data_IF_949379910526
#
_entry.id   IF_949379910526
#
_cell.length_a   1.000
_cell.length_b   1.000
_cell.length_c   1.000
_cell.angle_alpha   90.00
_cell.angle_beta   90.00
_cell.angle_gamma   90.00
#
_symmetry.space_group_name_H-M   'P 1'
#
loop_
_entity.id
_entity.type
_entity.pdbx_description
1 polymer ?
#
# COMPACT_ATOMS: atom_id res chain seq x y z
N UNK A 1 -21.83 -8.71 19.76
CA UNK A 1 -23.11 -8.80 18.51
C UNK A 1 -22.55 -9.88 17.55
N UNK A 2 -23.24 -11.23 18.01
CA UNK A 2 -22.28 -12.15 16.62
C UNK A 2 -22.38 -12.24 15.50
N UNK A 3 -21.27 -11.94 14.89
CA UNK A 3 -21.07 -11.49 13.39
C UNK A 3 -21.40 -13.13 12.61
N UNK A 4 -20.84 -13.95 13.04
CA UNK A 4 -20.80 -15.20 12.01
C UNK A 4 -22.35 -15.55 12.17
N UNK A 5 -23.22 -15.08 13.42
CA UNK A 5 -24.84 -15.83 13.12
C UNK A 5 -25.26 -15.33 12.27
N UNK A 6 -24.95 -13.71 11.75
CA UNK A 6 -25.62 -12.85 10.69
C UNK A 6 -25.47 -12.80 9.88
N UNK A 7 -24.04 -13.10 9.40
CA UNK A 7 -23.70 -13.09 8.09
C UNK A 7 -23.98 -14.82 7.53
N UNK A 8 -24.58 -15.70 8.29
CA UNK A 8 -25.10 -16.48 8.18
C UNK A 8 -26.59 -16.83 7.98
N UNK A 9 -27.15 -16.15 8.41
CA UNK A 9 -28.52 -15.96 8.47
C UNK A 9 -28.30 -14.97 6.78
N UNK A 10 -28.02 -13.84 6.83
CA UNK A 10 -27.87 -13.67 5.49
C UNK A 10 -27.95 -14.28 4.12
N UNK A 11 -26.51 -15.12 4.00
CA UNK A 11 -26.00 -15.66 3.37
C UNK A 11 -26.29 -16.78 2.95
N UNK A 12 -27.25 -17.73 3.92
CA UNK A 12 -26.98 -19.35 4.04
C UNK A 12 -25.90 -19.82 4.51
N UNK A 13 -24.80 -19.17 4.54
CA UNK A 13 -23.77 -20.01 4.96
C UNK A 13 -23.22 -20.05 6.43
N UNK A 14 -22.98 -21.38 7.00
CA UNK A 14 -22.81 -20.91 7.88
C UNK A 14 -21.21 -21.98 8.31
N UNK A 15 -20.78 -21.93 9.23
CA UNK A 15 -20.10 -22.56 9.64
C UNK A 15 -18.12 -21.90 9.17
N UNK A 16 -18.37 -20.61 8.70
CA UNK A 16 -17.31 -19.59 7.73
C UNK A 16 -16.25 -19.49 8.64
N UNK A 17 -16.36 -19.00 10.09
CA UNK A 17 -15.52 -18.45 11.16
C UNK A 17 -14.82 -19.74 11.33
N UNK A 18 -15.62 -21.06 11.89
CA UNK A 18 -14.42 -21.98 11.73
C UNK A 18 -14.17 -22.51 10.95
N UNK A 19 -14.27 -22.97 9.71
CA UNK A 19 -13.55 -22.74 8.28
C UNK A 19 -12.44 -22.18 8.13
N UNK A 20 -12.51 -20.47 8.49
CA UNK A 20 -11.24 -19.49 8.34
C UNK A 20 -10.48 -19.71 9.80
N UNK A 21 -10.75 -20.20 10.78
CA UNK A 21 -9.63 -20.44 11.89
C UNK A 21 -9.16 -21.64 11.44
N UNK A 22 -9.85 -22.84 11.32
CA UNK A 22 -9.25 -24.34 10.88
C UNK A 22 -8.26 -24.18 9.59
N UNK A 23 -8.40 -23.06 8.91
CA UNK A 23 -7.53 -22.90 7.90
C UNK A 23 -5.93 -22.06 7.93
N UNK A 24 -6.43 -21.16 8.99
CA UNK A 24 -5.47 -20.46 9.75
C UNK A 24 -4.80 -21.60 10.31
N UNK A 25 -5.04 -22.39 11.40
CA UNK A 25 -4.58 -23.49 11.73
C UNK A 25 -3.36 -24.42 11.01
N UNK A 26 -3.95 -24.66 9.50
CA UNK A 26 -3.47 -26.00 9.10
C UNK A 26 -2.02 -25.36 8.31
N UNK A 27 -2.49 -23.61 8.20
CA UNK A 27 -1.47 -22.74 7.24
C UNK A 27 -0.18 -22.69 8.51
N UNK A 28 -0.73 -22.28 9.52
CA UNK A 28 0.21 -22.40 10.69
C UNK A 28 1.39 -23.23 10.83
N UNK A 29 0.62 -24.73 11.29
CA UNK A 29 1.02 -25.69 11.76
C UNK A 29 1.86 -26.35 10.34
N UNK A 30 1.32 -25.67 8.83
CA UNK A 30 2.73 -26.29 8.01
C UNK A 30 3.54 -25.31 8.12
N UNK A 31 3.72 -24.13 7.97
CA UNK A 31 4.98 -23.38 8.41
C UNK A 31 5.76 -23.39 8.75
N UNK A 32 5.25 -23.48 10.36
CA UNK A 32 6.38 -24.36 11.44
C UNK A 32 6.81 -25.46 11.15
N UNK A 33 5.93 -26.84 10.43
CA UNK A 33 6.56 -27.95 10.40
C UNK A 33 7.53 -27.28 9.23
N UNK A 34 7.75 -26.46 8.00
CA UNK A 34 8.89 -26.35 6.83
C UNK A 34 9.59 -25.33 7.57
N UNK A 35 9.32 -24.84 9.02
CA UNK A 35 10.61 -24.35 9.44
C UNK A 35 11.10 -25.12 10.83
N UNK A 36 10.74 -26.20 10.97
CA UNK A 36 11.07 -26.87 11.67
C UNK A 36 11.28 -26.54 13.26
N UNK A 37 9.78 -26.29 13.23
CA UNK A 37 9.02 -25.20 14.56
C UNK A 37 7.75 -25.58 14.81
N UNK A 38 7.28 -25.73 16.21
CA UNK A 38 5.73 -26.14 16.90
C UNK A 38 5.31 -24.97 17.37
N UNK A 39 4.04 -25.33 17.84
CA UNK A 39 2.94 -24.64 18.33
C UNK A 39 3.49 -24.17 19.66
N UNK A 40 4.62 -25.08 20.34
CA UNK A 40 5.38 -24.52 21.76
C UNK A 40 6.41 -24.00 21.60
N UNK A 41 6.85 -23.53 20.14
CA UNK A 41 7.72 -22.77 19.88
C UNK A 41 7.82 -20.91 20.30
N UNK A 42 9.02 -20.20 20.81
CA UNK A 42 8.69 -18.75 21.08
C UNK A 42 8.31 -18.17 20.16
N UNK A 43 7.44 -17.38 20.48
CA UNK A 43 7.39 -16.17 19.66
C UNK A 43 8.36 -15.38 18.97
N UNK A 44 10.05 -15.66 19.81
CA UNK A 44 10.86 -15.08 19.07
C UNK A 44 12.04 -16.33 17.86
N UNK A 45 11.55 -17.07 18.13
CA UNK A 45 12.19 -18.27 17.50
C UNK A 45 11.24 -18.47 16.25
N UNK A 46 9.90 -18.23 16.38
CA UNK A 46 9.21 -18.57 14.78
C UNK A 46 9.08 -16.77 14.13
N UNK A 47 9.12 -16.01 15.09
CA UNK A 47 9.51 -14.78 14.16
C UNK A 47 11.20 -14.85 13.42
N UNK A 48 12.22 -14.83 14.23
CA UNK A 48 13.58 -15.34 13.86
C UNK A 48 13.60 -16.36 12.50
N UNK A 49 12.90 -17.74 12.64
CA UNK A 49 12.78 -18.31 10.81
C UNK A 49 11.71 -17.95 10.40
N UNK A 50 11.04 -16.70 10.09
CA UNK A 50 10.36 -16.04 9.22
C UNK A 50 10.74 -15.34 8.60
N UNK A 51 12.24 -14.43 9.47
CA UNK A 51 12.74 -13.35 9.21
C UNK A 51 14.21 -13.95 8.15
N UNK A 52 14.67 -15.04 8.58
CA UNK A 52 15.75 -15.80 8.08
C UNK A 52 14.83 -16.21 6.79
N UNK A 53 13.94 -16.63 6.55
CA UNK A 53 13.17 -16.90 5.31
C UNK A 53 13.41 -15.86 4.19
N UNK A 54 12.91 -14.49 4.63
CA UNK A 54 12.71 -13.49 3.99
C UNK A 54 13.89 -12.81 3.41
N UNK A 55 15.25 -13.00 4.23
CA UNK A 55 16.47 -12.10 4.00
C UNK A 55 16.89 -13.22 2.39
N UNK A 56 16.67 -14.71 2.59
CA UNK A 56 16.95 -15.23 1.57
C UNK A 56 16.37 -15.40 0.20
N UNK A 57 14.92 -15.21 0.50
CA UNK A 57 14.22 -14.40 -0.39
C UNK A 57 14.52 -12.91 -1.08
N UNK A 58 14.84 -11.82 -0.46
CA UNK A 58 15.50 -10.79 -0.69
C UNK A 58 16.66 -11.00 -1.18
N UNK A 59 17.77 -11.96 -0.75
CA UNK A 59 18.82 -11.79 -1.91
C UNK A 59 18.75 -12.41 -3.13
N UNK A 60 17.56 -13.28 -3.36
CA UNK A 60 17.54 -13.91 -4.51
C UNK A 60 16.89 -12.72 -5.34
N UNK A 61 15.93 -11.88 -4.76
CA UNK A 61 14.80 -10.50 -5.58
C UNK A 61 16.14 -9.88 -6.02
N UNK A 62 17.34 -9.42 -5.28
CA UNK A 62 18.62 -8.70 -5.35
C UNK A 62 19.28 -8.99 -6.49
N UNK A 63 19.36 -10.72 -6.64
CA UNK A 63 20.13 -11.53 -8.18
C UNK A 63 19.43 -11.32 -9.28
N UNK A 64 18.27 -11.37 -8.60
CA UNK A 64 16.73 -11.75 -10.11
C UNK A 64 17.19 -10.30 -10.89
N UNK A 65 16.94 -9.25 -9.74
CA UNK A 65 17.13 -7.77 -10.67
C UNK A 65 18.27 -7.20 -10.98
N UNK A 66 19.78 -8.11 -10.81
CA UNK A 66 20.69 -7.49 -11.32
C UNK A 66 21.51 -6.65 -10.50
N UNK A 67 20.69 -6.77 -9.08
CA UNK A 67 21.62 -5.80 -7.37
C UNK A 67 21.54 -4.35 -8.35
N UNK A 68 20.26 -3.89 -7.68
CA UNK A 68 19.47 -2.52 -8.65
C UNK A 68 20.61 -1.72 -7.56
N UNK A 69 20.86 -0.94 -8.10
CA UNK A 69 21.79 0.34 -8.04
C UNK A 69 20.98 2.02 -7.97
N UNK A 70 19.97 2.32 -7.15
CA UNK A 70 19.18 2.97 -7.50
C UNK A 70 19.94 4.57 -7.87
N UNK A 71 21.01 5.19 -7.01
CA UNK A 71 21.90 5.86 -7.86
C UNK A 71 22.76 5.99 -8.70
N UNK A 72 22.81 4.98 -9.19
CA UNK A 72 23.29 4.93 -10.86
C UNK A 72 22.33 4.78 -12.03
N UNK A 73 21.17 4.32 -11.28
CA UNK A 73 19.55 4.10 -11.99
C UNK A 73 19.13 5.42 -12.27
N UNK A 74 19.26 6.55 -11.11
CA UNK A 74 19.03 7.62 -11.08
C UNK A 74 19.75 8.53 -12.16
N UNK A 75 21.43 8.50 -12.05
CA UNK A 75 22.07 9.08 -12.98
C UNK A 75 22.06 8.72 -14.89
N UNK A 76 21.49 7.32 -14.54
CA UNK A 76 20.87 6.97 -16.20
C UNK A 76 20.09 7.47 -16.68
N UNK A 77 19.15 7.83 -15.95
CA UNK A 77 17.48 7.87 -15.93
C UNK A 77 16.71 6.34 -16.58
N UNK A 78 17.00 5.41 -16.19
CA UNK A 78 16.80 4.44 -16.28
C UNK A 78 16.60 3.62 -15.29
N UNK A 79 15.41 2.97 -15.26
CA UNK A 79 15.13 1.83 -14.46
C UNK A 79 15.54 0.08 -14.37
N UNK A 80 15.93 0.37 -15.54
CA UNK A 80 16.96 -1.20 -16.02
C UNK A 80 16.07 -2.20 -15.55
N UNK A 81 16.84 -3.42 -14.86
CA UNK A 81 16.28 -4.45 -14.82
C UNK A 81 14.69 -4.67 -14.18
N UNK A 82 14.78 -3.72 -13.35
CA UNK A 82 13.68 -3.99 -12.09
C UNK A 82 12.38 -3.21 -12.76
N UNK A 83 12.25 -2.30 -13.60
CA UNK A 83 11.10 -1.98 -14.60
C UNK A 83 10.55 -2.87 -15.53
N UNK A 84 11.52 -3.83 -15.99
CA UNK A 84 11.75 -4.68 -17.05
C UNK A 84 10.77 -5.89 -16.61
N UNK A 85 10.99 -6.46 -15.14
CA UNK A 85 10.29 -7.47 -14.36
C UNK A 85 9.27 -7.05 -14.22
N UNK A 86 9.02 -5.43 -13.12
CA UNK A 86 8.02 -5.38 -12.91
C UNK A 86 6.28 -5.38 -14.15
N UNK A 87 6.99 -4.67 -14.98
CA UNK A 87 6.23 -4.63 -16.27
C UNK A 87 5.98 -5.94 -17.26
N UNK A 88 6.77 -7.03 -16.44
CA UNK A 88 6.44 -8.35 -17.49
C UNK A 88 5.36 -9.42 -16.26
N UNK A 89 5.26 -8.73 -14.99
CA UNK A 89 4.37 -9.39 -13.96
C UNK A 89 3.16 -8.34 -14.58
N UNK A 90 3.23 -7.11 -14.18
CA UNK A 90 2.30 -6.50 -14.62
C UNK A 90 2.59 -5.56 -15.00
N UNK A 91 1.48 -4.78 -16.23
CA UNK A 91 1.01 -4.07 -16.79
C UNK A 91 0.30 -3.02 -16.93
N UNK A 92 0.18 -1.83 -16.02
CA UNK A 92 -1.38 -1.41 -15.16
C UNK A 92 -2.09 -0.57 -16.21
N UNK A 93 -3.37 -0.85 -16.35
CA UNK A 93 -3.95 0.27 -17.71
C UNK A 93 -3.38 1.60 -17.73
N UNK A 94 -4.03 2.26 -18.58
CA UNK A 94 -3.82 3.87 -18.67
C UNK A 94 -5.46 4.45 -17.99
N UNK A 95 -4.45 5.66 -16.98
CA UNK A 95 -5.06 6.45 -16.02
C UNK A 95 -5.70 7.51 -16.50
N UNK A 96 -6.82 8.36 -15.98
CA UNK A 96 -6.63 9.19 -15.85
C UNK A 96 -6.38 9.60 -14.98
N UNK A 97 -5.40 10.87 -14.93
CA UNK A 97 -4.58 11.82 -14.51
C UNK A 97 -4.73 13.41 -14.89
N UNK A 98 -4.62 14.35 -14.16
CA UNK A 98 -4.34 15.74 -13.62
C UNK A 98 -2.94 15.96 -14.94
N UNK A 99 -3.51 16.91 -16.14
CA UNK A 99 -2.80 17.48 -17.18
C UNK A 99 -1.55 17.72 -16.36
N UNK A 100 -0.31 18.23 -17.28
CA UNK A 100 0.65 18.08 -16.74
C UNK A 100 1.06 19.59 -16.75
N UNK A 101 0.21 20.27 -17.76
CA UNK A 101 0.26 21.63 -18.15
C UNK A 101 -1.05 22.77 -17.30
N UNK A 102 -2.16 21.80 -16.88
CA UNK A 102 -2.65 22.24 -15.59
C UNK A 102 -2.08 22.25 -13.81
N UNK A 103 -1.38 21.27 -13.84
CA UNK A 103 -0.24 21.14 -13.16
C UNK A 103 0.86 22.55 -12.71
N UNK A 104 1.51 23.00 -13.59
CA UNK A 104 2.39 24.15 -14.22
C UNK A 104 1.32 25.28 -13.63
N UNK A 105 -0.03 25.34 -14.39
CA UNK A 105 -0.43 26.54 -14.23
C UNK A 105 -1.51 26.67 -12.71
N UNK A 106 -1.66 25.19 -12.05
CA UNK A 106 -2.19 25.59 -10.88
C UNK A 106 -0.60 26.07 -9.65
N UNK A 107 0.94 24.93 -9.99
CA UNK A 107 1.88 25.56 -9.48
C UNK A 107 2.58 26.99 -9.65
N UNK A 108 2.34 27.74 -10.99
CA UNK A 108 2.24 28.90 -10.88
C UNK A 108 0.91 30.26 -10.29
N UNK A 109 0.07 29.96 -9.75
CA UNK A 109 -1.30 30.12 -8.80
C UNK A 109 -0.56 30.31 -7.55
N UNK A 110 -0.15 29.25 -7.57
CA UNK A 110 -0.20 28.62 -5.67
C UNK A 110 1.77 28.36 -5.80
N UNK A 111 2.38 29.37 -5.97
CA UNK A 111 4.32 29.47 -6.47
C UNK A 111 4.56 28.41 -5.05
N UNK A 112 5.32 27.55 -5.48
CA UNK A 112 6.21 26.36 -4.25
C UNK A 112 7.28 26.99 -3.68
N UNK A 113 7.21 28.25 -3.32
CA UNK A 113 8.48 29.02 -2.71
C UNK A 113 9.86 28.54 -2.42
N UNK A 114 9.86 27.57 -1.29
CA UNK A 114 10.78 27.12 -0.86
C UNK A 114 11.48 25.86 -1.85
N UNK A 115 10.87 25.51 -2.92
CA UNK A 115 11.33 24.96 -3.81
C UNK A 115 11.83 25.43 -5.13
N UNK A 116 11.42 26.42 -5.63
CA UNK A 116 12.26 27.61 -6.17
C UNK A 116 13.42 28.12 -5.69
N UNK A 117 13.27 28.13 -4.42
CA UNK A 117 14.49 28.69 -3.46
C UNK A 117 15.35 27.88 -3.43
N UNK A 118 15.35 26.48 -3.18
CA UNK A 118 16.05 25.06 -2.78
C UNK A 118 17.07 25.77 -4.60
N UNK A 119 16.54 25.05 -5.49
CA UNK A 119 17.05 25.39 -6.64
C UNK A 119 17.39 26.64 -7.39
N UNK A 120 17.12 27.54 -6.84
CA UNK A 120 17.40 28.73 -7.70
C UNK A 120 17.15 29.10 -8.54
N UNK A 121 15.50 28.79 -8.68
CA UNK A 121 14.67 29.06 -10.13
C UNK A 121 13.72 30.23 -9.25
N UNK A 122 13.65 30.87 -10.26
CA UNK A 122 12.32 31.84 -10.49
C UNK A 122 11.06 31.97 -10.76
N UNK A 123 11.05 30.97 -11.15
CA UNK A 123 9.72 30.77 -12.51
C UNK A 123 9.37 28.94 -12.26
N UNK A 124 8.37 28.51 -12.22
CA UNK A 124 7.66 27.39 -12.34
C UNK A 124 7.99 26.35 -13.62
N UNK A 125 7.46 27.34 -14.59
CA UNK A 125 8.08 26.64 -16.12
C UNK A 125 9.59 26.51 -16.39
N UNK A 126 10.49 27.09 -15.88
CA UNK A 126 11.76 27.12 -16.22
C UNK A 126 12.35 25.91 -14.91
N UNK A 127 11.28 25.70 -14.05
CA UNK A 127 11.64 24.69 -13.06
C UNK A 127 11.66 23.21 -13.69
N UNK A 128 10.18 23.13 -14.12
CA UNK A 128 9.80 22.07 -14.58
C UNK A 128 10.37 21.49 -16.04
N UNK A 129 10.86 22.36 -16.72
CA UNK A 129 11.71 22.25 -17.92
C UNK A 129 12.67 21.76 -17.76
N UNK A 130 13.79 21.96 -16.78
CA UNK A 130 15.18 21.25 -16.04
C UNK A 130 15.26 20.68 -15.69
N UNK A 131 14.03 20.62 -14.58
CA UNK A 131 13.99 19.49 -13.86
C UNK A 131 12.88 18.33 -13.97
N UNK A 132 11.92 18.88 -14.89
CA UNK A 132 10.81 17.69 -15.29
C UNK A 132 10.21 17.47 -14.30
N UNK A 133 9.01 16.84 -15.11
CA UNK A 133 7.42 17.46 -14.38
C UNK A 133 7.61 16.34 -13.25
N UNK A 134 7.69 14.90 -13.10
CA UNK A 134 7.36 13.85 -12.24
C UNK A 134 8.80 14.34 -11.03
N UNK A 135 9.91 14.57 -11.42
CA UNK A 135 10.63 14.93 -10.07
C UNK A 135 10.22 16.49 -9.63
N UNK A 136 9.40 17.31 -9.96
CA UNK A 136 9.30 18.57 -9.44
C UNK A 136 7.83 18.34 -8.49
N UNK A 137 6.90 17.74 -9.22
CA UNK A 137 6.11 17.15 -8.67
C UNK A 137 6.19 16.55 -7.00
N UNK A 138 7.08 15.42 -7.16
CA UNK A 138 7.70 14.35 -6.24
C UNK A 138 7.79 15.43 -5.39
N UNK A 139 8.86 16.21 -5.51
CA UNK A 139 9.58 16.97 -4.86
C UNK A 139 8.59 17.88 -3.91
N UNK A 140 7.56 17.89 -4.23
CA UNK A 140 6.66 19.25 -3.45
C UNK A 140 7.13 18.49 -1.90
N UNK A 141 6.14 17.21 -1.91
CA UNK A 141 6.10 16.38 -0.77
C UNK A 141 7.22 16.66 0.46
N UNK A 142 8.41 16.79 0.18
CA UNK A 142 9.58 17.28 1.00
C UNK A 142 10.06 18.24 1.05
N UNK A 143 9.61 19.63 0.21
CA UNK A 143 9.83 20.65 0.00
C UNK A 143 9.20 21.57 0.91
N UNK A 144 8.16 21.75 0.60
CA UNK A 144 7.03 22.49 0.88
C UNK A 144 6.52 22.15 2.44
N UNK A 145 6.05 22.86 2.84
CA UNK A 145 5.46 23.12 4.26
C UNK A 145 3.94 22.19 4.52
N UNK A 146 3.65 21.42 5.50
CA UNK A 146 2.39 21.27 5.76
C UNK A 146 1.29 22.05 5.32
N UNK A 147 1.46 23.21 5.88
CA UNK A 147 0.45 24.41 5.62
C UNK A 147 0.26 24.89 4.19
N UNK A 148 1.68 24.56 3.37
CA UNK A 148 1.42 24.88 2.15
C UNK A 148 0.40 23.59 0.95
N UNK A 149 0.89 22.66 1.62
CA UNK A 149 0.27 21.29 0.82
C UNK A 149 -0.92 21.20 1.42
N UNK A 150 -1.50 21.51 2.25
CA UNK A 150 -2.89 21.72 2.57
C UNK A 150 -3.74 22.52 1.97
N UNK A 151 -3.08 24.12 1.66
CA UNK A 151 -3.63 25.02 0.99
C UNK A 151 -3.51 24.66 -0.28
N UNK A 152 -2.57 24.48 -1.41
CA UNK A 152 -2.17 23.89 -2.42
C UNK A 152 -3.48 23.25 -2.85
N UNK A 153 -3.22 22.06 -2.01
CA UNK A 153 -4.99 20.23 -2.44
C UNK A 153 -5.72 21.54 -2.27
N UNK A 154 -6.65 22.26 -0.64
CA UNK A 154 -7.80 22.39 -0.53
C UNK A 154 -8.15 23.38 -2.05
N UNK A 155 -7.20 24.30 -2.06
CA UNK A 155 -7.44 25.71 -3.25
C UNK A 155 -7.20 24.92 -4.71
N UNK A 156 -6.11 24.38 -5.05
CA UNK A 156 -6.02 24.03 -6.44
C UNK A 156 -7.07 22.84 -6.51
N UNK A 157 -7.14 21.88 -6.37
CA UNK A 157 -8.23 21.08 -6.43
C UNK A 157 -10.15 21.43 -6.50
N UNK A 158 -10.04 22.57 -5.94
CA UNK A 158 -11.26 23.36 -5.94
C UNK A 158 -12.11 23.66 -7.12
N UNK A 159 -10.84 24.14 -8.48
CA UNK A 159 -11.05 24.36 -9.33
C UNK A 159 -11.41 24.00 -10.47
N UNK A 160 -10.97 22.32 -10.31
CA UNK A 160 -10.34 21.16 -11.76
C UNK A 160 -12.26 20.95 -12.38
N UNK A 161 -11.57 20.87 -13.64
CA UNK A 161 -12.97 20.32 -14.28
C UNK A 161 -12.68 19.15 -15.08
N UNK A 162 -13.33 18.41 -15.96
CA UNK A 162 -13.06 17.19 -16.63
C UNK A 162 -12.01 17.29 -17.87
N UNK A 163 -12.12 18.79 -18.28
CA UNK A 163 -11.45 18.97 -19.50
C UNK A 163 -9.45 19.10 -19.00
N UNK A 164 -9.37 19.11 -17.49
CA UNK A 164 -7.90 19.46 -16.89
C UNK A 164 -6.97 18.19 -16.75
N UNK A 165 -7.91 16.84 -17.37
CA UNK A 165 -7.22 15.41 -17.18
C UNK A 165 -7.51 14.95 -18.81
N UNK A 166 -6.28 13.94 -18.16
CA UNK A 166 -6.11 13.15 -19.43
C UNK A 166 -5.57 11.37 -19.18
N UNK A 167 -6.01 10.83 -20.61
CA UNK A 167 -5.83 9.27 -20.00
C UNK A 167 -4.45 9.16 -20.40
N UNK A 168 -3.30 8.40 -19.55
CA UNK A 168 -2.01 8.12 -19.87
C UNK A 168 -1.46 7.10 -18.81
N UNK A 169 -0.25 6.46 -19.64
CA UNK A 169 0.55 5.57 -18.81
C UNK A 169 0.72 6.38 -17.33
N UNK A 170 1.24 5.13 -16.30
CA UNK A 170 1.50 5.17 -14.76
C UNK A 170 3.08 5.05 -15.47
N UNK A 171 4.04 6.50 -14.69
CA UNK A 171 5.20 6.72 -14.83
C UNK A 171 5.81 6.17 -13.52
N UNK A 172 6.55 5.26 -13.44
CA UNK A 172 7.83 4.99 -12.34
C UNK A 172 9.61 5.84 -13.13
N UNK A 173 8.99 6.73 -11.54
CA UNK A 173 10.11 7.96 -11.88
C UNK A 173 11.62 7.31 -10.06
N UNK A 174 12.54 7.47 -11.03
CA UNK A 174 13.68 7.20 -10.18
C UNK A 174 14.18 8.63 -9.73
N UNK A 175 14.56 9.62 -9.09
CA UNK A 175 14.44 10.69 -8.66
C UNK A 175 15.95 10.89 -8.70
N UNK A 176 16.67 12.00 -9.26
CA UNK A 176 17.66 12.58 -9.36
C UNK A 176 18.58 12.54 -7.79
N UNK A 177 19.72 12.52 -8.12
CA UNK A 177 20.32 12.48 -6.38
C UNK A 177 20.52 13.84 -5.91
N UNK A 178 19.93 14.63 -6.88
CA UNK A 178 20.27 16.09 -6.30
C UNK A 178 19.10 16.74 -5.36
N UNK A 179 17.84 15.53 -5.01
CA UNK A 179 16.57 15.46 -4.58
C UNK A 179 16.90 14.74 -3.10
N UNK A 180 17.92 13.86 -2.93
CA UNK A 180 18.27 13.49 -1.56
C UNK A 180 18.55 13.94 -0.55
N UNK A 181 19.01 15.16 -0.59
CA UNK A 181 19.72 16.53 0.40
C UNK A 181 18.30 17.54 0.86
N UNK A 182 17.07 17.06 -0.27
CA UNK A 182 16.25 17.46 0.34
C UNK A 182 14.85 16.76 0.80
N UNK A 183 15.25 15.32 0.37
CA UNK A 183 14.38 14.03 0.89
C UNK A 183 14.81 13.37 2.22
N UNK A 184 15.73 13.82 2.93
CA UNK A 184 16.36 13.81 4.22
C UNK A 184 15.78 14.21 4.84
N UNK A 185 15.30 15.21 5.26
CA UNK A 185 14.15 16.02 6.14
C UNK A 185 12.68 15.20 6.41
N UNK A 186 12.20 14.48 5.00
CA UNK A 186 11.23 13.90 4.80
C UNK A 186 11.64 12.39 5.10
N UNK A 187 12.36 11.52 4.77
CA UNK A 187 12.74 10.34 5.21
C UNK A 187 13.26 9.98 6.84
N UNK A 188 13.57 10.92 7.37
CA UNK A 188 13.15 10.95 9.41
C UNK A 188 11.73 10.55 9.72
N UNK A 189 10.58 11.07 8.36
CA UNK A 189 9.50 10.62 8.65
C UNK A 189 8.75 9.85 7.77
N UNK A 190 9.13 9.55 6.78
CA UNK A 190 8.53 8.63 6.02
C UNK A 190 9.80 7.55 5.78
N UNK A 191 9.76 6.40 6.99
CA UNK A 191 10.61 5.38 6.81
C UNK A 191 10.86 4.12 5.33
N UNK A 192 10.50 4.75 4.35
CA UNK A 192 11.03 3.80 2.77
C UNK A 192 10.60 4.85 1.51
N UNK A 193 11.85 4.34 0.94
CA UNK A 193 11.96 5.27 -0.24
C UNK A 193 11.27 5.25 -1.60
N UNK A 194 9.88 4.41 -1.67
CA UNK A 194 8.74 4.75 -2.77
C UNK A 194 7.79 5.39 -2.41
N UNK A 195 6.81 5.69 -2.95
CA UNK A 195 5.35 6.66 -2.95
C UNK A 195 5.28 6.89 -4.05
N UNK A 196 3.98 7.43 -4.25
CA UNK A 196 3.25 7.80 -5.42
C UNK A 196 2.57 9.16 -5.16
N UNK A 197 1.71 9.72 -6.34
CA UNK A 197 1.03 10.86 -6.56
C UNK A 197 -0.20 9.93 -7.44
N UNK A 198 -1.11 9.88 -6.73
CA UNK A 198 -2.28 9.06 -7.93
C UNK A 198 -3.00 9.98 -8.57
N UNK A 199 -3.28 11.38 -8.10
CA UNK A 199 -3.61 12.53 -8.94
C UNK A 199 -2.76 13.16 -10.52
N UNK A 200 -2.01 11.95 -10.58
CA UNK A 200 -0.69 12.42 -11.40
C UNK A 200 0.02 11.20 -11.94
N UNK A 201 -0.45 9.86 -11.94
CA UNK A 201 0.00 8.56 -12.42
C UNK A 201 1.60 8.15 -12.45
N UNK A 202 2.31 9.65 -10.85
CA UNK A 202 3.53 8.96 -11.04
C UNK A 202 3.56 8.26 -9.29
N UNK A 203 4.42 6.96 -9.64
CA UNK A 203 5.09 6.21 -8.54
C UNK A 203 6.69 6.71 -8.56
N UNK A 204 7.22 6.86 -7.51
CA UNK A 204 8.16 7.50 -7.44
C UNK A 204 9.98 7.44 -6.56
N UNK A 205 10.80 6.51 -6.76
CA UNK A 205 11.67 6.35 -6.15
C UNK A 205 12.77 6.88 -5.55
N UNK A 206 12.84 7.55 -4.11
CA UNK A 206 13.87 7.78 -3.57
C UNK A 206 15.15 7.34 -3.71
N UNK A 207 16.70 7.64 -4.59
CA UNK A 207 17.41 6.62 -4.96
C UNK A 207 18.60 6.51 -3.19
N UNK A 208 17.71 5.84 -2.77
CA UNK A 208 18.77 5.52 -1.02
C UNK A 208 19.48 4.23 -1.84
N UNK A 209 20.51 3.78 -1.14
CA UNK A 209 21.66 2.95 -1.01
C UNK A 209 20.80 1.59 -0.46
N UNK A 210 20.69 0.52 -1.50
CA UNK A 210 20.26 -0.71 -0.87
C UNK A 210 21.13 -1.42 0.09
N UNK A 211 21.18 -1.58 0.74
CA UNK A 211 22.45 -1.85 2.36
C UNK A 211 21.42 -2.94 3.01
N UNK A 212 20.39 -2.99 3.26
CA UNK A 212 19.72 -3.25 4.82
C UNK A 212 19.07 -4.51 4.21
N UNK A 213 19.17 -5.76 4.99
CA UNK A 213 18.72 -7.07 4.20
C UNK A 213 16.89 -6.85 4.67
N UNK A 214 16.03 -7.18 3.27
CA UNK A 214 14.73 -7.21 3.10
C UNK A 214 14.25 -5.58 2.08
N UNK A 215 15.03 -4.66 1.76
CA UNK A 215 15.15 -3.31 1.11
C UNK A 215 14.83 -3.89 -0.02
N UNK A 216 15.34 -4.58 -0.83
CA UNK A 216 15.11 -5.10 -2.38
C UNK A 216 13.71 -5.75 -2.43
N UNK A 217 13.02 -6.63 -1.59
CA UNK A 217 11.50 -6.71 -1.47
C UNK A 217 10.99 -5.91 -1.02
N UNK A 218 10.98 -5.15 -0.42
CA UNK A 218 10.03 -4.03 0.21
C UNK A 218 10.26 -3.24 -0.83
N UNK A 219 10.99 -2.90 -2.03
CA UNK A 219 11.24 -1.97 -3.06
C UNK A 219 10.14 -2.46 -4.74
N UNK A 220 10.34 -3.83 -4.71
CA UNK A 220 9.85 -4.50 -5.39
C UNK A 220 7.95 -4.53 -5.23
N UNK A 221 8.14 -5.17 -3.70
CA UNK A 221 6.85 -5.09 -3.54
C UNK A 221 5.41 -3.83 -3.17
N UNK A 222 6.44 -3.02 -3.09
CA UNK A 222 5.82 -1.19 -2.40
C UNK A 222 5.73 -0.60 -4.42
N UNK A 223 6.17 -1.01 -5.14
CA UNK A 223 6.23 -0.71 -6.38
C UNK A 223 4.97 -1.24 -7.23
N UNK A 224 5.03 -2.51 -6.82
CA UNK A 224 3.59 -3.83 -7.12
C UNK A 224 2.66 -3.10 -7.20
N UNK A 225 2.11 -2.94 -5.21
CA UNK A 225 1.32 -2.31 -5.06
C UNK A 225 0.41 -0.96 -5.05
N UNK A 226 1.61 0.19 -5.34
CA UNK A 226 1.46 1.34 -5.67
C UNK A 226 1.32 1.03 -7.29
N UNK A 227 1.56 -0.15 -8.75
CA UNK A 227 1.06 0.01 -10.00
C UNK A 227 -0.76 -0.56 -9.65
N UNK A 228 -1.04 -1.62 -8.07
CA UNK A 228 -2.41 -1.64 -8.44
C UNK A 228 -3.25 -0.51 -7.87
N UNK A 229 -2.79 0.15 -6.82
CA UNK A 229 -3.47 1.52 -6.24
C UNK A 229 -3.58 2.33 -6.99
N UNK A 230 -2.67 3.14 -8.07
CA UNK A 230 -2.60 4.25 -8.98
C UNK A 230 -3.98 4.00 -9.63
N UNK A 231 -4.04 2.76 -10.44
CA UNK A 231 -5.15 2.43 -11.80
C UNK A 231 -6.19 2.53 -10.99
N UNK A 232 -6.59 1.70 -9.70
CA UNK A 232 -8.08 1.39 -8.82
C UNK A 232 -8.76 2.97 -8.49
N UNK A 233 -7.39 3.79 -8.20
CA UNK A 233 -8.08 5.13 -7.67
C UNK A 233 -8.86 6.25 -9.25
N UNK A 234 -7.43 5.97 -10.30
CA UNK A 234 -7.87 6.49 -11.63
C UNK A 234 -9.63 6.14 -12.24
N UNK A 235 -9.80 4.91 -11.83
CA UNK A 235 -10.78 4.27 -12.33
C UNK A 235 -11.91 5.14 -11.26
N UNK A 236 -11.93 5.53 -10.13
CA UNK A 236 -12.77 5.81 -9.16
C UNK A 236 -12.84 7.46 -9.69
N UNK A 237 -11.81 8.40 -10.43
CA UNK A 237 -12.26 9.72 -10.63
C UNK A 237 -12.75 9.45 -12.08
N UNK A 238 -12.87 8.58 -12.76
CA UNK A 238 -13.26 8.21 -14.01
C UNK A 238 -14.56 8.15 -13.86
N UNK A 239 -14.98 7.42 -13.01
CA UNK A 239 -16.35 7.06 -12.25
C UNK A 239 -17.10 8.66 -12.06
N UNK A 240 -15.88 9.51 -11.13
CA UNK A 240 -17.01 10.27 -10.47
C UNK A 240 -16.87 11.87 -11.50
N UNK A 241 -16.17 11.82 -12.60
CA UNK A 241 -15.56 12.76 -13.35
C UNK A 241 -16.61 14.09 -13.64
N UNK A 242 -17.49 13.09 -13.91
CA UNK A 242 -19.35 14.15 -13.86
C UNK A 242 -20.02 14.24 -13.30
N UNK A 243 -20.15 14.19 -12.26
CA UNK A 243 -20.60 14.48 -10.81
C UNK A 243 -20.53 16.02 -10.66
N UNK A 244 -21.48 16.66 -10.32
CA UNK A 244 -21.63 17.90 -9.38
C UNK A 244 -20.86 18.28 -8.43
N UNK A 245 -19.93 16.85 -7.70
CA UNK A 245 -19.63 17.03 -6.23
C UNK A 245 -18.21 16.80 -6.47
N UNK A 246 -17.84 16.10 -8.16
CA UNK A 246 -16.51 15.57 -8.03
C UNK A 246 -15.50 15.47 -7.02
N UNK A 247 -14.87 17.34 -7.47
CA UNK A 247 -14.01 18.01 -6.53
C UNK A 247 -13.65 17.29 -5.46
N UNK A 248 -14.66 17.17 -4.63
CA UNK A 248 -14.79 17.03 -3.15
C UNK A 248 -14.85 15.39 -2.84
N UNK A 249 -15.41 14.52 -3.98
CA UNK A 249 -15.15 12.94 -4.24
C UNK A 249 -13.54 12.83 -4.24
N UNK A 250 -13.25 13.40 -5.19
CA UNK A 250 -11.40 13.32 -5.80
C UNK A 250 -11.05 14.34 -4.84
N UNK A 251 -11.22 14.77 -3.83
CA UNK A 251 -10.29 15.66 -2.23
C UNK A 251 -9.98 14.13 -1.43
N UNK A 252 -11.44 14.04 -1.62
CA UNK A 252 -11.52 12.59 -0.31
C UNK A 252 -10.89 11.39 -0.85
N UNK A 253 -10.64 11.25 -1.58
CA UNK A 253 -10.23 9.45 -2.32
C UNK A 253 -8.42 9.89 -2.12
N UNK A 254 -8.62 11.45 -2.37
CA UNK A 254 -6.81 11.41 -2.29
C UNK A 254 -6.39 11.43 -0.89
N UNK A 255 -7.13 12.03 0.17
CA UNK A 255 -6.80 11.76 1.68
C UNK A 255 -7.21 10.53 2.75
N UNK A 256 -7.91 9.73 1.69
CA UNK A 256 -8.28 7.89 2.30
C UNK A 256 -9.42 9.14 3.31
N UNK A 257 -10.18 9.65 3.06
CA UNK A 257 -11.14 10.14 3.98
C UNK A 257 -12.43 8.69 4.93
N UNK A 258 -12.15 8.65 5.94
CA UNK A 258 -13.43 7.45 6.65
C UNK A 258 -13.96 8.29 7.52
N UNK A 259 -14.92 7.16 7.46
CA UNK A 259 -16.19 7.92 8.76
C UNK A 259 -15.32 8.51 9.66
N UNK A 260 -16.39 9.63 10.19
CA UNK A 260 -15.70 9.71 12.06
C UNK A 260 -16.60 8.34 12.98
N UNK A 261 -15.98 8.63 14.42
CA UNK A 261 -16.44 7.34 15.23
C UNK A 261 -17.77 7.86 15.61
N UNK A 262 -18.29 8.97 15.85
CA UNK A 262 -19.60 9.22 15.85
C UNK A 262 -20.53 9.51 15.22
N UNK A 263 -20.54 8.98 13.30
CA UNK A 263 -20.85 8.92 12.24
C UNK A 263 -21.18 7.30 12.20
N UNK A 264 -19.96 6.75 12.39
CA UNK A 264 -20.22 5.43 12.17
C UNK A 264 -20.98 4.49 13.39
N UNK A 265 -21.03 5.26 14.71
CA UNK A 265 -22.11 4.81 15.98
C UNK A 265 -23.32 4.90 15.33
N UNK A 266 -23.78 5.98 14.91
CA UNK A 266 -25.02 6.65 14.60
C UNK A 266 -25.75 5.39 13.58
N UNK A 267 -24.87 5.35 12.51
CA UNK A 267 -24.92 3.99 11.58
C UNK A 267 -25.80 2.92 11.96
N UNK A 268 -24.61 2.16 13.08
CA UNK A 268 -25.14 0.99 13.65
C UNK A 268 -26.52 0.91 14.37
N UNK A 269 -26.39 2.02 15.23
CA UNK A 269 -27.54 2.08 15.64
C UNK A 269 -29.12 1.89 14.65
N UNK A 270 -29.30 2.58 13.59
CA UNK A 270 -29.80 2.46 12.63
C UNK A 270 -29.94 0.80 11.75
N UNK A 271 -28.72 0.51 11.15
CA UNK A 271 -28.62 -0.68 10.53
C UNK A 271 -27.53 -1.80 11.41
N UNK A 272 -27.77 -2.76 11.54
CA UNK A 272 -27.16 -3.88 12.39
C UNK A 272 -26.51 -5.08 11.45
N UNK A 273 -26.69 -4.11 10.56
CA UNK A 273 -25.70 -5.13 8.96
C UNK A 273 -24.98 -4.88 8.42
N UNK A 274 -24.24 -3.30 8.81
CA UNK A 274 -23.51 -2.04 7.93
C UNK A 274 -22.16 -2.76 8.20
N UNK A 275 -21.26 -2.62 7.25
CA UNK A 275 -19.77 -2.94 7.18
C UNK A 275 -19.16 -1.37 7.15
N UNK A 276 -17.99 -1.02 7.37
CA UNK A 276 -17.42 0.39 6.74
C UNK A 276 -16.24 -0.51 5.84
N UNK A 277 -16.14 1.14 5.03
CA UNK A 277 -14.93 0.79 4.40
C UNK A 277 -13.83 1.73 4.73
N UNK A 278 -12.41 1.31 5.47
CA UNK A 278 -11.80 1.89 5.57
C UNK A 278 -10.41 2.13 4.94
N UNK A 279 -10.38 3.00 4.13
CA UNK A 279 -9.27 2.94 2.87
C UNK A 279 -7.78 3.48 3.54
N UNK A 280 -7.78 3.79 4.90
CA UNK A 280 -5.93 3.85 5.59
C UNK A 280 -5.59 2.65 6.32
N UNK A 281 -4.65 2.61 6.90
CA UNK A 281 -4.21 2.08 7.97
C UNK A 281 -4.31 2.77 9.46
N UNK A 282 -5.45 3.04 9.50
CA UNK A 282 -5.90 3.97 11.45
C UNK A 282 -5.20 3.62 12.48
N UNK A 283 -4.56 1.83 12.62
CA UNK A 283 -3.54 1.20 13.19
C UNK A 283 -2.34 1.95 13.65
N UNK A 284 -1.94 2.66 11.98
CA UNK A 284 -0.71 3.39 12.02
C UNK A 284 -0.64 4.78 13.18
N UNK A 285 -1.93 5.27 13.44
CA UNK A 285 -1.81 6.56 13.56
C UNK A 285 -2.44 6.58 14.96
N UNK A 286 -3.46 5.09 15.53
CA UNK A 286 -3.97 4.61 16.94
C UNK A 286 -4.25 3.11 17.08
N UNK A 287 -3.56 2.13 17.60
CA UNK A 287 -3.77 1.08 17.39
C UNK A 287 -5.06 0.63 18.09
N UNK A 288 -5.71 1.66 18.61
CA UNK A 288 -6.79 1.47 19.84
C UNK A 288 -8.12 2.42 19.25
N UNK A 289 -8.10 2.25 18.15
CA UNK A 289 -9.01 3.26 16.91
C UNK A 289 -10.36 1.86 17.18
N UNK A 290 -12.04 2.54 17.94
CA UNK A 290 -12.71 2.03 17.97
C UNK A 290 -12.80 1.47 16.72
N UNK A 291 -12.57 1.97 15.17
CA UNK A 291 -12.93 1.34 13.87
C UNK A 291 -12.27 0.18 13.32
N UNK A 292 -11.06 -0.30 14.13
CA UNK A 292 -10.28 -1.28 13.49
C UNK A 292 -11.67 -2.61 14.19
N UNK A 293 -12.17 -2.37 15.30
CA UNK A 293 -13.01 -4.01 16.00
C UNK A 293 -14.20 -4.01 15.04
N UNK A 294 -15.17 -2.99 14.23
CA UNK A 294 -16.27 -3.20 13.80
C UNK A 294 -15.93 -3.67 12.24
N UNK A 295 -17.20 -4.85 11.80
CA UNK A 295 -16.74 -5.29 10.54
C UNK A 295 -16.50 -4.22 9.49
N UNK A 296 -15.92 -4.54 8.60
CA UNK A 296 -14.87 -3.37 7.61
C UNK A 296 -14.46 -3.91 6.33
N UNK A 297 -13.89 -3.53 5.68
CA UNK A 297 -13.47 -3.96 4.30
C UNK A 297 -12.22 -2.60 4.03
N UNK A 298 -11.48 -3.09 3.81
CA UNK A 298 -10.06 -2.33 3.32
C UNK A 298 -9.65 -2.49 1.85
N UNK A 299 -9.24 -1.43 0.81
CA UNK A 299 -8.82 -1.34 -0.03
C UNK A 299 -7.69 -1.37 -0.41
N UNK A 300 -6.51 -0.95 0.47
CA UNK A 300 -5.18 -1.23 0.65
C UNK A 300 -4.61 -3.13 0.88
N UNK A 301 -5.16 -3.44 1.73
CA UNK A 301 -5.16 -5.36 1.56
C UNK A 301 -5.62 -5.99 0.27
N UNK A 302 -6.56 -5.52 -0.17
CA UNK A 302 -6.45 -6.28 -1.67
C UNK A 302 -5.72 -5.76 -2.75
N UNK A 303 -5.16 -4.35 -2.62
CA UNK A 303 -3.72 -4.14 -3.40
C UNK A 303 -2.61 -5.12 -2.79
N UNK A 304 -2.28 -5.08 -1.83
CA UNK A 304 -1.63 -6.55 -1.01
C UNK A 304 -1.77 -7.75 -1.47
N UNK A 305 -2.96 -8.15 -1.61
CA UNK A 305 -3.52 -9.82 -2.39
C UNK A 305 -3.01 -9.91 -3.94
N UNK A 306 -3.30 -8.75 -4.43
CA UNK A 306 -2.29 -8.32 -5.62
C UNK A 306 -1.41 -8.91 -5.91
N UNK A 307 -0.29 -8.21 -5.11
CA UNK A 307 1.24 -8.27 -5.02
C UNK A 307 1.48 -9.25 -4.86
N UNK A 308 0.58 -10.33 -3.88
CA UNK A 308 0.95 -11.66 -3.89
C UNK A 308 0.60 -12.49 -4.70
N UNK A 309 0.26 -12.26 -5.50
CA UNK A 309 -0.60 -13.04 -7.22
C UNK A 309 0.54 -12.92 -8.21
N UNK A 310 1.17 -11.55 -7.89
CA UNK A 310 2.65 -11.20 -8.58
C UNK A 310 3.63 -11.46 -8.50
N UNK A 311 3.85 -11.88 -7.31
CA UNK A 311 5.55 -12.88 -6.73
C UNK A 311 4.92 -13.97 -6.98
N UNK A 312 3.48 -14.59 -7.10
CA UNK A 312 3.51 -16.11 -7.67
C UNK A 312 3.86 -16.23 -9.02
N UNK A 313 3.72 -15.07 -9.69
CA UNK A 313 3.60 -15.36 -11.41
C UNK A 313 4.98 -14.93 -11.57
N UNK A 314 5.59 -14.01 -10.80
CA UNK A 314 7.32 -13.96 -10.88
C UNK A 314 8.29 -15.36 -10.44
N UNK A 315 7.17 -16.24 -9.87
CA UNK A 315 7.95 -17.39 -9.05
C UNK A 315 8.14 -18.32 -10.65
N UNK A 316 7.09 -18.25 -11.24
CA UNK A 316 6.80 -19.28 -12.93
C UNK A 316 7.81 -18.66 -14.06
N UNK A 317 8.42 -17.55 -14.02
CA UNK A 317 9.33 -17.14 -14.34
C UNK A 317 10.55 -17.14 -14.84
N UNK A 318 11.01 -17.73 -13.61
CA UNK A 318 12.69 -17.69 -12.86
C UNK A 318 12.59 -19.40 -13.41
N UNK A 319 13.35 -19.84 -14.10
CA UNK A 319 13.83 -20.85 -14.62
C UNK A 319 14.90 -21.41 -13.67
N UNK A 320 15.25 -21.02 -12.88
CA UNK A 320 16.14 -21.68 -11.61
C UNK A 320 15.30 -21.84 -10.75
N UNK A 321 14.91 -23.20 -10.48
CA UNK A 321 14.61 -23.30 -9.30
C UNK A 321 15.33 -24.21 -8.74
N UNK A 322 16.70 -23.41 -8.26
CA UNK A 322 17.38 -24.07 -7.18
C UNK A 322 17.41 -24.24 -5.99
N UNK A 323 15.74 -24.48 -5.90
CA UNK A 323 15.15 -25.96 -4.55
C UNK A 323 15.33 -25.24 -3.39
N UNK A 324 15.53 -23.92 -3.18
CA UNK A 324 15.25 -23.64 -2.26
C UNK A 324 14.46 -22.18 -1.53
N UNK A 325 13.58 -21.60 -2.91
CA UNK A 325 12.84 -20.51 -2.21
C UNK A 325 11.80 -19.92 -3.29
N UNK A 326 11.12 -20.68 -3.35
CA UNK A 326 9.93 -20.18 -4.50
C UNK A 326 9.09 -18.61 -3.57
N UNK A 327 9.45 -18.02 -4.97
CA UNK A 327 8.75 -16.28 -4.77
C UNK A 327 7.30 -15.94 -4.33
N UNK A 328 6.76 -17.23 -4.83
CA UNK A 328 5.28 -17.92 -4.13
C UNK A 328 4.76 -18.15 -2.78
N UNK A 329 5.80 -18.52 -1.98
CA UNK A 329 5.93 -18.69 -0.43
C UNK A 329 4.54 -17.68 0.45
N UNK A 330 4.75 -16.59 0.14
CA UNK A 330 3.72 -16.14 0.80
C UNK A 330 2.46 -15.88 0.46
N UNK A 331 2.07 -16.92 -0.50
CA UNK A 331 1.22 -16.74 -1.33
C UNK A 331 0.05 -17.24 -0.02
N UNK A 332 -0.94 -16.83 -0.04
CA UNK A 332 -2.28 -17.00 1.13
C UNK A 332 -1.92 -17.08 2.75
N UNK A 333 -0.70 -16.23 2.66
CA UNK A 333 -0.31 -16.29 4.56
C UNK A 333 -0.56 -14.71 4.85
N UNK A 334 -0.96 -13.86 3.72
CA UNK A 334 -1.73 -12.53 4.62
C UNK A 334 -2.47 -12.38 5.30
N UNK A 335 -3.78 -13.13 5.78
CA UNK A 335 -4.52 -13.11 6.95
C UNK A 335 -3.97 -14.14 8.03
N UNK A 336 -2.76 -14.64 8.02
CA UNK A 336 -2.38 -15.86 8.99
C UNK A 336 -1.31 -15.21 10.19
N UNK A 337 -2.00 -15.73 11.21
CA UNK A 337 -1.39 -15.35 12.60
C UNK A 337 -1.49 -16.39 13.40
N UNK A 338 -0.53 -16.47 14.59
CA UNK A 338 -1.07 -17.27 15.79
C UNK A 338 -0.08 -16.46 17.19
N UNK A 339 -0.77 -17.21 18.37
CA UNK A 339 -0.19 -16.40 19.56
C UNK A 339 0.58 -17.56 20.57
N UNK A 340 2.09 -17.31 20.28
CA UNK A 340 3.34 -18.21 20.62
C UNK A 340 3.62 -17.55 22.20
N UNK A 341 4.18 -18.39 22.81
CA UNK A 341 4.85 -17.54 24.13
C UNK A 341 5.91 -17.31 23.71
N UNK A 342 6.25 -15.92 24.57
CA UNK A 342 6.72 -14.91 24.72
C UNK A 342 8.27 -14.30 26.00
N UNK A 343 9.10 -15.35 25.67
CA UNK A 343 10.29 -15.25 27.00
C UNK A 343 10.41 -14.17 27.87
N UNK A 344 9.95 -12.48 26.65
CA UNK A 344 10.89 -11.87 26.92
C UNK A 344 9.37 -11.25 27.94
N UNK A 345 8.69 -10.86 27.54
CA UNK A 345 6.78 -10.36 28.06
C UNK A 345 6.38 -11.67 29.16
N UNK A 346 6.78 -12.92 29.33
CA UNK A 346 6.20 -13.82 29.67
C UNK A 346 4.47 -13.82 29.52
N UNK A 347 4.60 -13.58 28.24
CA UNK A 347 2.51 -13.76 27.78
C UNK A 347 2.82 -14.07 26.48
N UNK A 348 1.78 -14.55 25.92
CA UNK A 348 1.72 -14.76 24.50
C UNK A 348 1.62 -13.84 23.76
N UNK A 349 2.01 -13.72 22.25
CA UNK A 349 2.39 -12.70 21.51
C UNK A 349 1.78 -13.30 20.21
N UNK A 350 1.31 -12.32 19.57
CA UNK A 350 0.46 -12.82 18.20
C UNK A 350 1.85 -12.23 17.48
N UNK A 351 2.21 -13.72 16.46
CA UNK A 351 3.12 -13.15 15.50
C UNK A 351 2.13 -13.33 14.28
N UNK A 352 2.27 -12.52 12.99
CA UNK A 352 2.00 -12.44 11.72
C UNK A 352 3.09 -13.23 10.86
N UNK A 353 2.14 -14.00 9.86
CA UNK A 353 2.74 -14.41 8.65
C UNK A 353 3.02 -13.87 7.70
N UNK A 354 2.54 -12.78 8.14
CA UNK A 354 2.12 -11.73 6.76
C UNK A 354 3.33 -11.14 6.17
N UNK A 355 3.82 -11.51 4.58
CA UNK A 355 5.31 -10.90 4.29
C UNK A 355 5.32 -9.06 4.22
N UNK A 356 4.28 -8.37 4.41
CA UNK A 356 4.62 -6.66 4.59
C UNK A 356 5.15 -6.14 6.14
N UNK A 357 4.15 -6.92 7.05
CA UNK A 357 4.01 -7.25 8.20
C UNK A 357 5.71 -7.40 8.59
N UNK A 358 6.41 -8.46 7.84
CA UNK A 358 7.60 -9.19 8.32
C UNK A 358 8.88 -7.92 7.16
N UNK A 359 8.65 -7.64 6.05
CA UNK A 359 9.40 -6.58 5.63
C UNK A 359 9.98 -5.21 6.47
N UNK A 360 8.31 -4.90 7.08
CA UNK A 360 8.92 -3.56 7.60
C UNK A 360 9.17 -3.66 8.93
N UNK A 361 9.01 -4.83 9.63
CA UNK A 361 9.91 -5.35 10.93
C UNK A 361 11.45 -5.26 10.39
N UNK A 362 11.43 -5.87 9.74
CA UNK A 362 13.04 -6.58 9.49
C UNK A 362 13.77 -5.09 9.03
N UNK A 363 13.23 -4.38 7.98
CA UNK A 363 13.89 -3.54 7.62
C UNK A 363 14.16 -2.22 8.65
N UNK A 364 13.47 -2.66 10.07
CA UNK A 364 13.39 -1.80 11.36
C UNK A 364 14.23 -2.47 12.43
N UNK A 365 14.78 -3.17 11.93
CA UNK A 365 15.80 -3.94 12.68
C UNK A 365 14.95 -4.86 13.61
N UNK A 366 13.88 -5.21 13.24
CA UNK A 366 12.83 -5.61 14.68
C UNK A 366 12.47 -4.51 15.62
N UNK A 367 12.85 -3.28 15.77
CA UNK A 367 12.44 -2.27 17.01
C UNK A 367 10.62 -1.98 16.52
N UNK A 368 9.98 -2.40 15.93
CA UNK A 368 8.60 -2.21 15.92
C UNK A 368 8.32 -3.26 14.48
N UNK A 369 7.43 -4.50 16.22
CA UNK A 369 6.77 -5.15 15.48
C UNK A 369 5.22 -4.72 14.67
N UNK A 370 5.09 -4.53 13.30
CA UNK A 370 3.97 -4.54 12.51
C UNK A 370 3.18 -5.57 12.58
N UNK A 371 1.78 -5.42 12.62
CA UNK A 371 0.42 -6.66 12.81
C UNK A 371 -0.42 -6.45 11.92
N UNK A 372 -0.38 -5.10 10.99
CA UNK A 372 -2.09 -4.43 11.41
C UNK A 372 -2.23 -4.98 9.59
N UNK A 373 -1.32 -4.99 8.70
CA UNK A 373 -1.82 -5.63 7.06
C UNK A 373 -2.17 -6.82 7.88
N UNK A 374 -1.50 -7.74 8.11
CA UNK A 374 -2.37 -9.43 8.80
C UNK A 374 -3.68 -8.95 9.50
N UNK A 375 -4.04 -8.05 10.16
CA UNK A 375 -5.45 -7.63 10.82
C UNK A 375 -6.48 -7.59 9.76
N UNK A 376 -6.18 -6.62 8.87
CA UNK A 376 -6.95 -5.87 7.26
C UNK A 376 -7.04 -7.11 6.33
N UNK A 377 -6.10 -7.94 5.97
CA UNK A 377 -6.18 -9.09 5.34
C UNK A 377 -7.09 -9.95 5.96
N UNK A 378 -6.94 -10.26 7.36
CA UNK A 378 -8.07 -10.99 8.46
C UNK A 378 -9.95 -10.71 8.08
N UNK A 379 -10.01 -9.29 7.95
CA UNK A 379 -11.64 -8.57 7.79
C UNK A 379 -11.68 -9.03 6.71
N UNK A 380 -10.43 -8.37 5.44
CA UNK A 380 -11.41 -8.56 3.84
C UNK A 380 -11.69 -10.40 3.81
N UNK A 381 -10.85 -11.29 3.96
CA UNK A 381 -10.95 -12.50 4.27
C UNK A 381 -12.36 -13.20 4.60
N UNK A 382 -12.78 -12.34 5.77
CA UNK A 382 -13.64 -13.24 6.82
C UNK A 382 -15.25 -12.26 5.91
N UNK A 383 -15.18 -11.44 5.13
CA UNK A 383 -16.12 -10.65 3.73
C UNK A 383 -16.34 -11.97 2.97
N UNK A 384 -14.63 -12.07 2.03
CA UNK A 384 -14.57 -12.71 1.00
C UNK A 384 -15.49 -14.08 1.14
N UNK A 385 -15.32 -14.87 1.91
CA UNK A 385 -15.55 -16.45 2.57
C UNK A 385 -17.27 -16.23 2.33
N UNK A 386 -17.32 -14.95 2.67
CA UNK A 386 -19.13 -15.06 3.19
C UNK A 386 -20.03 -14.76 1.98
N UNK A 387 -18.71 -13.55 0.99
CA UNK A 387 -19.90 -13.24 -0.11
C UNK A 387 -18.85 -12.83 -1.61
N UNK A 388 -17.58 -13.66 -1.41
CA UNK A 388 -17.30 -13.83 -2.53
C UNK A 388 -16.29 -12.54 -3.07
N UNK A 389 -15.08 -12.78 -3.46
CA UNK A 389 -14.06 -11.59 -3.42
C UNK A 389 -14.68 -11.03 -4.67
N UNK A 390 -15.24 -11.03 -5.89
CA UNK A 390 -16.16 -9.94 -7.19
C UNK A 390 -17.02 -9.14 -6.24
N UNK A 391 -17.98 -9.63 -5.37
CA UNK A 391 -18.89 -8.76 -4.82
C UNK A 391 -17.96 -8.12 -3.76
N UNK A 392 -16.96 -8.29 -2.98
CA UNK A 392 -16.11 -7.76 -2.29
C UNK A 392 -15.25 -6.06 -3.21
N UNK A 393 -14.89 -6.69 -4.24
CA UNK A 393 -14.31 -5.73 -4.91
C UNK A 393 -15.47 -4.41 -5.63
N UNK A 394 -16.43 -5.53 -5.67
CA UNK A 394 -17.49 -4.47 -6.14
C UNK A 394 -18.11 -3.49 -5.59
N UNK A 395 -18.32 -3.82 -4.20
CA UNK A 395 -18.97 -3.14 -2.88
C UNK A 395 -17.82 -1.61 -2.47
N UNK A 396 -16.77 -2.39 -2.89
CA UNK A 396 -15.58 -1.22 -2.85
C UNK A 396 -15.70 -0.28 -3.82
N UNK A 397 -15.87 0.00 -4.52
CA UNK A 397 -16.10 1.23 -5.74
C UNK A 397 -17.36 1.67 -5.57
N UNK A 398 -18.53 1.18 -5.26
CA UNK A 398 -19.38 1.39 -5.31
C UNK A 398 -19.86 2.25 -3.78
N UNK A 399 -18.40 2.11 -2.57
CA UNK A 399 -19.18 2.92 -1.48
C UNK A 399 -18.53 3.56 -0.91
N UNK A 400 -17.12 3.39 -1.69
CA UNK A 400 -15.81 3.89 -1.15
C UNK A 400 -15.53 5.42 -0.63
N UNK A 401 -17.03 6.56 -1.69
CA UNK A 401 -17.21 7.54 -1.32
C UNK A 401 -17.69 7.95 0.38
N UNK A 402 -19.24 6.94 0.37
CA UNK A 402 -19.76 6.59 1.54
C UNK A 402 -19.04 5.95 3.09
N UNK A 403 -18.55 5.44 2.76
CA UNK A 403 -17.44 4.68 3.75
C UNK A 403 -18.11 3.59 4.47
N UNK A 404 -19.23 3.05 3.64
CA UNK A 404 -20.51 2.26 4.40
C UNK A 404 -20.70 1.79 3.08
N UNK A 405 -21.49 0.43 3.57
CA UNK A 405 -22.55 -0.11 2.88
C UNK A 405 -23.58 -1.26 3.69
N UNK A 406 -24.64 -1.18 3.15
CA UNK A 406 -25.59 -2.41 3.99
C UNK A 406 -25.68 -3.62 3.08
N UNK A 407 -25.71 -5.07 4.09
CA UNK A 407 -25.77 -6.09 3.64
C UNK A 407 -27.37 -6.38 3.40
#
# INVERSE_FOLDING_TARGET
MDLDKKMSDLTGKSGIMEAIAKENDILVDRTLTELNLSRDSRAEDVYSALTHRLIHLDEHLNTLLDKPDLIKMAMSNSCGKLCEIIFQIFKPPKGLFIKKEKVVELLEKFKPDNLLKHFGYTDVKELVEKEGFASVISALRFTQSTEWMHNFFDAAYSELVPDDFEEREVEIKILEEKWLKVADQFLEKKYHNVSHLKEYGVIFIIPLTIDTPGETTRLLTLLLHYLHEVPFYSDLFRKFLNDKDFNEKFRSLLRGDVLEVQMMADKIKENKNIWFIIQRYLAKDNVSDPRLFLPHLNPEAEHWVKVSNDLTALSKLSSEDDGHISLGYWSGLDFVGDFFPSASSGQVQLVSFDLIDLIMSLVKKGEIKYLYHQQEALWNKIFTEYMGKEKMEKLLEENIIQGSFEL
#
